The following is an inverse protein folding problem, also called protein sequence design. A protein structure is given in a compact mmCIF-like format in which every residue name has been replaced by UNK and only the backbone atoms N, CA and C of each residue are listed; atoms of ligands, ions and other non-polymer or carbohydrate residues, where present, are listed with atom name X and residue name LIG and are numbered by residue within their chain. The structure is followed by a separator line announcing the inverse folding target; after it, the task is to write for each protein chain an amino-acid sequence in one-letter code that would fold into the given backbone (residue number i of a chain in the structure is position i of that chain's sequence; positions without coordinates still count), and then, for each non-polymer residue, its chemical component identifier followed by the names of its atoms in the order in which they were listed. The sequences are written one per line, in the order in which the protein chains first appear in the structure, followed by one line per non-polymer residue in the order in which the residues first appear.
data_IF_003507524387
#
_entry.id   IF_003507524387
#
_cell.length_a   1.000
_cell.length_b   1.000
_cell.length_c   1.000
_cell.angle_alpha   90.00
_cell.angle_beta   90.00
_cell.angle_gamma   90.00
#
_symmetry.space_group_name_H-M   'P 1'
#
loop_
_entity.id
_entity.type
_entity.pdbx_description
1 polymer ?
#
# COMPACT_ATOMS: atom_id res chain seq x y z
N UNK A 1 -18.83 -46.93 -29.57
CA UNK A 1 -18.01 -45.58 -29.13
C UNK A 1 -17.68 -44.54 -29.50
N UNK A 2 -18.21 -43.69 -28.26
CA UNK A 2 -17.53 -41.96 -28.53
C UNK A 2 -19.00 -41.44 -27.81
N UNK A 3 -19.73 -41.51 -26.38
CA UNK A 3 -20.25 -41.51 -25.65
C UNK A 3 -19.78 -41.29 -23.82
N UNK A 4 -18.78 -42.16 -23.61
CA UNK A 4 -18.28 -42.21 -22.19
C UNK A 4 -17.17 -41.75 -21.61
N UNK A 5 -16.39 -40.77 -22.47
CA UNK A 5 -15.21 -40.61 -21.86
C UNK A 5 -14.98 -38.89 -21.65
N UNK A 6 -16.83 -38.15 -22.27
CA UNK A 6 -16.99 -36.93 -21.29
C UNK A 6 -17.39 -36.59 -20.19
N UNK A 7 -17.85 -37.81 -19.28
CA UNK A 7 -18.59 -38.01 -18.09
C UNK A 7 -17.48 -38.01 -17.34
N UNK A 8 -16.15 -38.73 -17.62
CA UNK A 8 -15.39 -38.81 -16.68
C UNK A 8 -14.46 -37.64 -16.49
N UNK A 9 -14.62 -36.75 -17.54
CA UNK A 9 -13.36 -35.43 -17.65
C UNK A 9 -14.85 -34.53 -16.59
N UNK A 10 -15.57 -34.54 -16.45
CA UNK A 10 -16.26 -33.66 -15.66
C UNK A 10 -16.40 -33.48 -13.92
N UNK A 11 -16.54 -35.36 -14.09
CA UNK A 11 -16.54 -35.69 -12.43
C UNK A 11 -14.90 -35.50 -11.84
N UNK A 12 -13.81 -35.55 -12.23
CA UNK A 12 -12.65 -35.36 -11.88
C UNK A 12 -12.62 -33.64 -11.58
N UNK A 13 -13.25 -32.90 -12.36
CA UNK A 13 -12.95 -31.32 -12.26
C UNK A 13 -13.51 -30.82 -10.68
N UNK A 14 -14.80 -31.82 -10.69
CA UNK A 14 -15.33 -31.19 -9.71
C UNK A 14 -15.34 -31.68 -8.38
N UNK A 15 -14.32 -32.65 -7.91
CA UNK A 15 -13.72 -33.14 -6.86
C UNK A 15 -12.51 -32.80 -6.30
N UNK A 16 -11.92 -32.28 -7.56
CA UNK A 16 -10.56 -31.08 -7.05
C UNK A 16 -11.17 -30.21 -6.66
N UNK A 17 -11.86 -29.40 -6.90
CA UNK A 17 -12.37 -28.42 -6.61
C UNK A 17 -12.77 -28.24 -4.64
N UNK A 18 -13.97 -29.60 -4.44
CA UNK A 18 -13.80 -29.38 -3.40
C UNK A 18 -13.23 -29.90 -2.31
N UNK A 19 -11.62 -30.49 -2.67
CA UNK A 19 -10.59 -30.80 -1.51
C UNK A 19 -9.53 -29.49 -1.36
N UNK A 20 -9.58 -28.51 -2.41
CA UNK A 20 -9.08 -26.93 -2.03
C UNK A 20 -10.04 -26.43 -0.98
N UNK A 21 -11.63 -26.65 -0.90
CA UNK A 21 -12.07 -25.64 0.33
C UNK A 21 -12.25 -26.78 1.31
N UNK A 22 -11.09 -27.37 2.06
CA UNK A 22 -10.84 -27.10 3.24
C UNK A 22 -11.40 -26.16 3.84
N UNK A 23 -12.28 -26.57 4.79
CA UNK A 23 -13.04 -25.21 5.72
C UNK A 23 -11.87 -24.87 6.26
N UNK A 24 -11.65 -23.45 6.28
CA UNK A 24 -10.21 -22.66 7.22
C UNK A 24 -10.87 -22.90 8.30
N UNK A 25 -11.61 -23.56 9.37
CA UNK A 25 -11.56 -23.87 10.88
C UNK A 25 -10.20 -24.58 11.47
N UNK A 26 -9.51 -23.50 11.81
CA UNK A 26 -8.91 -23.38 12.88
C UNK A 26 -8.13 -25.03 13.12
N UNK A 27 -6.61 -25.02 12.15
CA UNK A 27 -5.99 -26.18 12.85
C UNK A 27 -5.42 -25.45 14.46
N UNK A 28 -5.72 -26.54 14.99
CA UNK A 28 -5.03 -26.80 16.60
C UNK A 28 -4.15 -25.84 17.18
N UNK A 29 -3.95 -24.25 17.02
CA UNK A 29 -3.89 -23.44 18.38
C UNK A 29 -5.18 -23.22 19.45
N UNK A 30 -5.08 -24.09 20.22
CA UNK A 30 -5.78 -23.95 21.75
C UNK A 30 -6.14 -22.21 21.71
N UNK A 31 -7.27 -22.00 21.31
CA UNK A 31 -8.34 -20.67 20.80
C UNK A 31 -7.31 -19.31 22.55
N UNK A 32 -6.61 -18.52 21.85
CA UNK A 32 -6.10 -17.44 22.76
C UNK A 32 -7.49 -17.42 23.78
N UNK A 33 -6.97 -17.53 24.91
CA UNK A 33 -8.39 -17.53 25.62
C UNK A 33 -9.01 -15.79 25.88
N UNK A 34 -8.25 -14.94 25.10
CA UNK A 34 -8.57 -13.89 24.91
C UNK A 34 -9.56 -13.41 23.83
N UNK A 35 -10.45 -14.01 23.50
CA UNK A 35 -11.21 -14.70 22.20
C UNK A 35 -12.46 -12.79 21.80
N UNK A 36 -11.60 -12.10 21.27
CA UNK A 36 -12.30 -11.73 19.97
C UNK A 36 -13.96 -11.71 19.81
N UNK A 37 -14.65 -10.92 20.67
CA UNK A 37 -15.93 -10.56 20.95
C UNK A 37 -15.97 -10.13 19.48
N UNK A 38 -16.70 -10.74 18.54
CA UNK A 38 -17.91 -10.92 17.35
C UNK A 38 -18.91 -10.56 18.27
N UNK A 39 -19.69 -9.54 16.98
CA UNK A 39 -21.14 -9.36 17.53
C UNK A 39 -21.60 -9.65 16.32
N UNK A 40 -22.61 -10.28 15.89
CA UNK A 40 -23.74 -10.66 14.86
C UNK A 40 -24.68 -9.43 14.47
N UNK A 41 -25.17 -8.71 16.01
CA UNK A 41 -25.57 -7.55 15.69
C UNK A 41 -24.68 -5.90 14.77
N UNK A 42 -23.56 -6.60 14.39
CA UNK A 42 -22.77 -5.44 13.58
C UNK A 42 -22.95 -5.86 12.44
N UNK A 43 -23.04 -5.17 11.43
CA UNK A 43 -22.00 -5.40 10.06
C UNK A 43 -21.56 -4.34 9.66
N UNK A 44 -20.18 -4.20 9.41
CA UNK A 44 -18.80 -3.30 9.38
C UNK A 44 -18.83 -3.33 7.59
N UNK A 45 -19.52 -4.36 6.67
CA UNK A 45 -19.77 -4.21 5.41
C UNK A 45 -20.67 -3.46 4.82
N UNK A 46 -21.55 -2.56 6.00
CA UNK A 46 -22.49 -1.07 5.09
C UNK A 46 -21.78 -0.35 6.40
N UNK A 47 -22.06 1.28 5.76
CA UNK A 47 -22.38 2.10 6.96
C UNK A 47 -23.71 2.28 7.73
N UNK A 48 -23.76 2.59 8.94
CA UNK A 48 -25.09 2.57 9.40
C UNK A 48 -26.30 3.89 8.39
N UNK A 49 -27.58 3.14 8.81
CA UNK A 49 -28.66 3.90 7.99
C UNK A 49 -28.62 5.54 7.78
N UNK A 50 -28.59 6.23 9.24
CA UNK A 50 -28.16 7.48 9.19
C UNK A 50 -26.43 7.98 8.42
N UNK A 51 -25.93 7.80 8.09
CA UNK A 51 -24.67 8.18 7.10
C UNK A 51 -24.79 8.31 5.52
N UNK A 52 -24.36 9.54 5.35
CA UNK A 52 -24.85 10.61 4.63
C UNK A 52 -23.31 10.45 3.57
N UNK A 53 -23.06 9.01 2.53
CA UNK A 53 -22.03 8.84 2.06
C UNK A 53 -21.86 10.12 0.90
N UNK A 54 -20.28 10.24 0.73
CA UNK A 54 -19.87 11.37 -0.55
C UNK A 54 -19.38 10.58 -1.79
N UNK A 55 -19.53 11.40 -2.53
CA UNK A 55 -19.65 10.51 -4.20
C UNK A 55 -17.84 10.12 -4.55
N UNK A 56 -18.17 9.15 -4.86
CA UNK A 56 -17.18 7.87 -5.32
C UNK A 56 -16.11 9.01 -5.65
N UNK A 57 -14.93 8.91 -5.94
CA UNK A 57 -13.95 9.57 -6.08
C UNK A 57 -13.66 11.20 -5.24
N UNK A 58 -14.22 11.56 -4.71
CA UNK A 58 -14.19 12.70 -3.79
C UNK A 58 -12.72 12.66 -2.99
N UNK A 59 -11.79 13.96 -3.10
CA UNK A 59 -10.62 13.57 -2.22
C UNK A 59 -11.25 14.28 -0.91
N UNK A 60 -10.80 13.48 0.93
CA UNK A 60 -11.02 13.52 1.81
C UNK A 60 -9.85 14.62 1.64
N UNK A 61 -9.23 15.38 1.38
CA UNK A 61 -8.06 16.50 1.50
C UNK A 61 -7.32 16.52 0.91
N UNK A 62 -6.69 17.52 0.52
CA UNK A 62 -5.11 17.95 -0.26
C UNK A 62 -4.50 18.92 0.40
N UNK A 63 -3.32 18.75 0.79
CA UNK A 63 -2.45 19.38 1.23
C UNK A 63 -0.91 20.25 0.52
N UNK A 64 -0.77 21.56 -0.23
CA UNK A 64 0.01 22.20 -0.83
C UNK A 64 0.98 22.43 -0.31
N UNK A 65 2.42 22.17 0.20
CA UNK A 65 3.35 22.76 0.70
C UNK A 65 4.58 23.47 -0.20
N UNK A 66 5.54 24.15 -0.33
CA UNK A 66 6.47 24.64 -1.04
C UNK A 66 6.65 25.17 -2.52
N UNK A 67 7.81 25.20 -3.18
CA UNK A 67 7.91 26.10 -4.31
C UNK A 67 9.07 25.46 -5.10
N UNK A 68 9.71 24.27 -4.88
CA UNK A 68 10.74 23.67 -5.35
C UNK A 68 10.32 23.17 -6.63
N UNK A 69 11.49 23.49 -7.89
CA UNK A 69 10.83 23.07 -9.34
C UNK A 69 10.67 21.71 -9.33
N UNK A 70 10.62 20.56 -7.97
CA UNK A 70 10.73 19.03 -9.12
C UNK A 70 9.20 19.11 -7.78
N UNK A 71 7.99 18.49 -9.07
CA UNK A 71 7.25 17.64 -7.68
C UNK A 71 6.89 16.95 -7.22
N UNK A 72 6.75 16.78 -5.74
CA UNK A 72 6.17 15.51 -5.23
C UNK A 72 5.32 15.05 -4.69
N UNK A 73 4.84 14.36 -4.96
CA UNK A 73 3.41 13.76 -4.76
C UNK A 73 3.23 12.52 -3.41
N UNK A 74 2.52 12.84 -2.37
CA UNK A 74 2.51 12.09 -1.04
C UNK A 74 1.40 11.41 -0.91
N UNK A 75 1.39 10.22 -0.75
CA UNK A 75 0.13 9.32 -0.69
C UNK A 75 0.22 8.69 0.69
N UNK A 76 -0.55 8.51 2.03
CA UNK A 76 -0.55 8.29 2.83
C UNK A 76 -1.86 6.60 3.12
N UNK A 77 -1.18 5.69 3.76
CA UNK A 77 -1.39 4.66 3.35
C UNK A 77 -2.24 4.88 4.76
N UNK A 78 -3.12 3.31 5.15
CA UNK A 78 -4.21 2.53 6.01
C UNK A 78 -4.41 3.88 7.02
N UNK A 79 -5.80 4.27 7.22
CA UNK A 79 -5.89 5.06 8.76
C UNK A 79 -5.43 6.39 8.59
N UNK A 80 -4.26 7.19 7.71
CA UNK A 80 -3.53 7.77 7.66
C UNK A 80 -4.28 9.31 6.52
N UNK A 81 -4.31 10.46 6.90
CA UNK A 81 -4.66 11.76 6.07
C UNK A 81 -3.31 12.09 5.45
N UNK A 82 -3.32 13.34 5.09
CA UNK A 82 -2.32 14.12 4.42
C UNK A 82 -1.15 14.85 5.50
N UNK A 83 -1.89 14.75 6.34
CA UNK A 83 -1.28 16.03 7.79
C UNK A 83 0.09 14.74 8.36
N UNK A 84 0.49 13.53 7.99
CA UNK A 84 1.59 12.79 8.63
C UNK A 84 2.83 12.88 7.43
N UNK A 85 2.64 13.83 6.62
CA UNK A 85 3.67 14.70 6.07
C UNK A 85 4.20 15.64 6.11
N UNK A 86 3.14 16.31 7.37
CA UNK A 86 3.62 18.08 7.35
C UNK A 86 4.86 18.53 7.71
N UNK A 87 5.49 17.87 9.09
CA UNK A 87 7.09 17.91 9.29
C UNK A 87 7.25 17.75 8.13
N UNK A 88 7.33 16.80 7.06
CA UNK A 88 8.47 16.54 6.12
C UNK A 88 8.20 17.38 4.91
N UNK A 89 7.50 17.85 4.71
CA UNK A 89 7.23 18.86 3.86
C UNK A 89 7.68 20.10 4.28
N UNK A 90 7.61 20.80 5.25
CA UNK A 90 8.24 21.57 5.75
C UNK A 90 9.22 22.46 5.79
N UNK A 91 10.00 20.76 6.32
CA UNK A 91 11.39 20.94 6.25
C UNK A 91 12.25 20.99 4.66
N UNK A 92 11.30 20.27 3.81
CA UNK A 92 11.92 19.83 2.33
C UNK A 92 11.08 21.09 1.48
N UNK A 93 10.38 21.90 2.07
CA UNK A 93 9.23 23.38 0.89
C UNK A 93 10.07 23.74 -0.30
N UNK A 94 11.44 23.88 0.12
CA UNK A 94 12.59 25.06 -1.01
C UNK A 94 13.10 23.79 -1.84
N UNK A 95 12.65 22.96 -1.68
CA UNK A 95 13.58 21.92 -2.65
C UNK A 95 12.40 21.13 -3.85
N UNK A 96 11.11 21.01 -2.93
CA UNK A 96 10.34 20.92 -3.87
C UNK A 96 8.91 21.20 -3.91
N UNK A 97 7.76 21.16 -4.67
CA UNK A 97 6.71 21.38 -4.78
C UNK A 97 5.82 19.88 -3.93
N UNK A 98 5.21 20.19 -3.43
CA UNK A 98 4.56 19.13 -2.52
C UNK A 98 3.26 18.57 -2.46
N UNK A 99 2.44 17.83 -2.95
CA UNK A 99 1.15 17.79 -2.97
C UNK A 99 0.93 16.66 -2.17
N UNK A 100 -0.08 16.82 -0.84
CA UNK A 100 -0.25 15.68 0.19
C UNK A 100 -1.81 15.14 -0.33
N UNK A 101 -1.96 13.99 -0.03
CA UNK A 101 -3.60 13.31 -0.34
C UNK A 101 -4.32 12.86 0.70
N UNK A 102 -5.71 13.17 0.79
CA UNK A 102 -6.41 12.09 1.81
C UNK A 102 -7.17 11.45 1.00
N UNK A 103 -7.32 9.89 1.06
CA UNK A 103 -8.35 9.21 1.01
C UNK A 103 -9.97 9.56 1.51
N UNK A 104 -10.93 9.77 0.76
CA UNK A 104 -11.74 10.00 1.71
C UNK A 104 -12.42 8.82 2.59
N UNK A 105 -12.97 9.02 3.91
CA UNK A 105 -13.04 8.46 5.15
C UNK A 105 -11.99 8.75 5.80
N UNK A 106 -10.94 8.86 5.56
CA UNK A 106 -10.10 9.29 6.07
C UNK A 106 -9.93 11.00 7.14
N UNK A 107 -8.91 11.06 8.21
CA UNK A 107 -8.71 12.37 8.80
C UNK A 107 -10.14 12.96 9.03
N UNK A 108 -11.03 12.47 9.16
CA UNK A 108 -12.46 12.82 9.75
C UNK A 108 -13.34 13.12 8.25
N UNK A 109 -13.08 13.01 7.19
CA UNK A 109 -13.63 13.40 5.78
C UNK A 109 -14.35 12.23 5.79
N UNK A 110 -15.95 12.67 5.02
CA UNK A 110 -17.00 11.48 4.75
C UNK A 110 -16.09 10.47 3.80
N UNK A 111 -16.58 9.28 4.17
CA UNK A 111 -16.25 8.21 3.00
C UNK A 111 -17.28 7.87 2.14
N UNK A 112 -17.01 7.47 0.71
CA UNK A 112 -17.49 6.92 -0.17
C UNK A 112 -19.14 6.33 -0.02
N UNK A 113 -20.21 5.38 -0.40
CA UNK A 113 -20.59 4.50 -0.36
C UNK A 113 -20.26 3.63 -0.36
N UNK A 114 -20.19 2.42 0.52
CA UNK A 114 -20.01 0.78 0.34
C UNK A 114 -20.52 0.42 -0.80
N UNK A 115 -19.75 -0.03 -1.56
CA UNK A 115 -20.20 -1.45 -2.76
C UNK A 115 -21.05 -1.80 -2.12
N UNK A 116 -22.68 -2.60 -2.72
CA UNK A 116 -23.62 -3.62 -2.24
C UNK A 116 -23.28 -4.84 -2.54
N UNK A 117 -22.49 -4.92 -3.83
CA UNK A 117 -21.88 -6.07 -4.40
C UNK A 117 -20.39 -6.14 -3.72
N UNK A 118 -19.88 -6.97 -3.25
CA UNK A 118 -18.64 -7.28 -2.57
C UNK A 118 -18.01 -7.85 -3.48
N UNK A 119 -17.25 -7.12 -4.14
CA UNK A 119 -15.78 -6.96 -5.48
C UNK A 119 -14.49 -6.23 -4.29
N UNK A 120 -13.86 -6.80 -4.01
CA UNK A 120 -12.87 -6.29 -3.24
C UNK A 120 -11.28 -6.55 -4.38
N UNK A 121 -11.55 -7.13 -5.04
CA UNK A 121 -10.71 -7.57 -6.09
C UNK A 121 -10.83 -6.40 -7.32
N UNK A 122 -12.15 -5.78 -7.70
CA UNK A 122 -11.89 -4.48 -8.04
C UNK A 122 -11.58 -3.44 -7.89
N UNK A 123 -11.58 -3.06 -6.15
CA UNK A 123 -10.35 -2.23 -6.00
C UNK A 123 -11.37 -0.60 -6.00
N UNK A 124 -12.48 -0.77 -5.73
CA UNK A 124 -13.16 0.50 -6.15
C UNK A 124 -13.01 1.86 -5.54
N UNK A 125 -12.94 1.75 -4.02
CA UNK A 125 -12.47 2.88 -3.58
C UNK A 125 -10.94 3.19 -3.72
N UNK A 126 -10.27 2.63 -4.09
CA UNK A 126 -8.96 2.33 -4.30
C UNK A 126 -8.49 3.17 -5.61
N UNK A 127 -9.19 2.70 -6.69
CA UNK A 127 -9.13 3.16 -8.05
C UNK A 127 -9.71 4.54 -8.15
N UNK A 128 -11.08 4.40 -7.39
CA UNK A 128 -11.36 6.31 -7.32
C UNK A 128 -10.57 7.14 -6.90
N UNK A 129 -9.74 6.67 -5.47
CA UNK A 129 -8.72 7.82 -5.31
C UNK A 129 -7.48 7.66 -6.35
N UNK A 130 -7.35 6.81 -6.55
CA UNK A 130 -5.94 6.83 -7.34
C UNK A 130 -6.17 7.83 -8.69
N UNK A 131 -6.87 7.63 -9.05
CA UNK A 131 -7.48 8.71 -10.91
C UNK A 131 -7.69 10.13 -9.98
N UNK A 132 -8.55 10.21 -9.23
CA UNK A 132 -8.80 11.56 -8.45
C UNK A 132 -7.62 12.42 -7.88
N UNK A 133 -6.64 11.26 -7.69
CA UNK A 133 -5.38 12.09 -7.50
C UNK A 133 -4.39 12.35 -8.69
N UNK A 134 -4.65 11.65 -9.55
CA UNK A 134 -4.17 12.54 -10.77
C UNK A 134 -4.84 13.14 -11.75
N UNK A 135 -5.96 13.17 -11.74
CA UNK A 135 -7.05 14.01 -12.01
C UNK A 135 -6.67 15.55 -11.75
N UNK A 136 -6.53 15.79 -10.29
CA UNK A 136 -6.57 16.79 -9.34
C UNK A 136 -4.78 17.56 -9.96
N UNK A 137 -4.07 17.10 -10.21
CA UNK A 137 -2.71 17.29 -10.65
C UNK A 137 -2.76 17.84 -12.11
N UNK A 138 -3.31 16.69 -13.26
CA UNK A 138 -3.54 17.39 -14.29
C UNK A 138 -4.28 18.59 -14.56
N UNK A 139 -5.60 18.87 -13.91
CA UNK A 139 -6.37 20.02 -13.72
C UNK A 139 -5.29 21.34 -13.32
N UNK A 140 -4.17 21.19 -12.87
CA UNK A 140 -3.45 22.33 -12.18
C UNK A 140 -1.98 22.43 -13.00
N UNK A 141 -2.49 21.78 -14.32
CA UNK A 141 -0.99 21.50 -15.21
C UNK A 141 -0.06 21.31 -15.11
N UNK A 142 0.23 20.44 -13.68
CA UNK A 142 1.36 19.58 -13.45
C UNK A 142 1.97 18.59 -14.89
N UNK A 143 2.77 18.46 -15.21
CA UNK A 143 3.22 17.46 -16.16
C UNK A 143 4.03 16.63 -15.54
N UNK A 144 4.59 16.35 -14.78
CA UNK A 144 6.20 15.21 -14.01
C UNK A 144 5.50 15.37 -12.86
N UNK A 145 5.74 14.04 -12.20
CA UNK A 145 5.57 14.22 -10.55
C UNK A 145 6.93 12.78 -10.36
N UNK A 146 7.35 12.90 -9.21
CA UNK A 146 7.98 12.33 -8.59
C UNK A 146 6.81 11.64 -7.40
N UNK A 147 6.57 10.51 -6.94
CA UNK A 147 5.17 9.62 -6.81
C UNK A 147 6.10 8.94 -5.12
N UNK A 148 5.72 9.39 -3.95
CA UNK A 148 5.97 8.75 -2.59
C UNK A 148 4.63 7.99 -2.26
N UNK A 149 4.36 6.67 -2.13
CA UNK A 149 3.43 5.93 -1.22
C UNK A 149 4.38 5.36 0.14
N UNK A 150 3.42 5.65 0.95
CA UNK A 150 3.59 5.77 2.85
C UNK A 150 2.57 4.64 3.33
N UNK A 151 3.63 3.66 3.99
CA UNK A 151 2.35 2.44 5.05
C UNK A 151 1.57 1.89 3.86
N UNK A 152 1.00 0.46 4.24
CA UNK A 152 0.46 -0.41 3.24
C UNK A 152 0.08 0.03 2.21
N UNK A 153 -1.02 0.97 2.13
CA UNK A 153 -2.01 0.91 0.92
C UNK A 153 -1.20 2.03 0.31
N UNK A 154 -0.84 3.27 1.12
CA UNK A 154 0.08 4.44 0.07
C UNK A 154 1.13 3.60 -1.10
N UNK A 155 1.93 2.66 -0.45
CA UNK A 155 2.86 2.05 -0.99
C UNK A 155 1.43 1.27 -2.74
N UNK A 156 0.61 0.80 -2.51
CA UNK A 156 -0.22 -0.21 -3.33
C UNK A 156 -0.78 1.26 -4.40
N UNK A 157 -0.62 2.66 -3.48
CA UNK A 157 -1.65 3.07 -4.68
C UNK A 157 -0.74 4.12 -5.48
N UNK A 158 0.70 4.05 -5.10
CA UNK A 158 1.63 4.65 -5.59
C UNK A 158 2.03 3.52 -6.93
N UNK A 159 1.97 2.41 -6.45
CA UNK A 159 2.51 1.32 -7.31
C UNK A 159 1.14 1.16 -8.54
N UNK A 160 -0.16 1.53 -8.09
CA UNK A 160 -0.98 1.45 -9.46
C UNK A 160 -0.62 2.93 -10.47
N UNK A 161 -0.87 4.17 -9.55
CA UNK A 161 -0.72 5.47 -10.32
C UNK A 161 0.62 5.21 -11.26
N UNK A 162 1.72 5.10 -10.81
CA UNK A 162 2.79 4.84 -11.44
C UNK A 162 2.67 3.63 -12.88
N UNK A 163 2.09 2.64 -12.81
CA UNK A 163 1.82 1.90 -13.27
C UNK A 163 1.12 2.11 -14.55
N UNK A 164 -0.03 2.52 -14.23
CA UNK A 164 -1.26 3.53 -15.45
C UNK A 164 -1.02 4.88 -15.80
N UNK A 165 0.44 5.20 -15.29
CA UNK A 165 0.41 6.88 -15.81
C UNK A 165 2.28 6.77 -15.53
N UNK A 166 3.12 5.93 -16.45
CA UNK A 166 4.26 5.91 -16.68
C UNK A 166 5.13 7.48 -17.51
N UNK A 167 4.43 7.53 -18.18
CA UNK A 167 3.99 8.95 -19.19
C UNK A 167 4.19 10.27 -17.98
N UNK A 168 3.70 10.00 -17.10
CA UNK A 168 3.48 11.04 -15.96
C UNK A 168 4.19 11.20 -14.57
N UNK A 169 5.00 9.97 -14.51
CA UNK A 169 4.98 9.54 -12.97
C UNK A 169 6.83 9.32 -13.67
N UNK A 170 7.79 10.20 -12.96
CA UNK A 170 9.62 9.98 -13.28
C UNK A 170 9.73 9.31 -12.22
N UNK A 171 9.65 9.05 -10.78
CA UNK A 171 10.36 7.78 -10.16
C UNK A 171 9.19 7.76 -8.91
N UNK A 172 9.24 6.72 -8.53
CA UNK A 172 8.82 5.88 -7.55
C UNK A 172 9.24 5.75 -6.34
N UNK A 173 8.27 6.19 -5.10
CA UNK A 173 9.46 6.23 -3.60
C UNK A 173 8.33 5.28 -3.04
N UNK A 174 8.61 4.09 -2.01
CA UNK A 174 7.96 3.35 -1.02
C UNK A 174 8.73 3.30 -0.14
N UNK A 175 7.53 3.70 0.94
CA UNK A 175 8.25 4.36 2.21
C UNK A 175 7.34 3.32 3.44
N UNK A 176 7.97 2.87 4.39
CA UNK A 176 7.35 1.91 5.74
C UNK A 176 6.18 1.72 5.38
N UNK A 177 5.95 0.92 4.25
CA UNK A 177 5.09 -0.26 3.69
C UNK A 177 5.28 -1.51 3.34
N UNK A 178 3.91 -2.09 3.13
CA UNK A 178 4.55 -3.56 2.82
C UNK A 178 3.68 -3.73 1.49
N UNK A 179 4.93 -4.58 0.41
CA UNK A 179 4.09 -4.46 -1.03
C UNK A 179 2.50 -4.93 -0.64
N UNK A 180 2.52 -6.29 -0.63
CA UNK A 180 1.39 -7.09 -0.26
C UNK A 180 1.15 -7.74 1.29
N UNK A 181 -0.24 -8.10 1.58
CA UNK A 181 -0.21 -9.00 3.05
C UNK A 181 -0.63 -10.58 2.06
N UNK A 182 1.02 -11.03 2.99
CA UNK A 182 1.29 -12.89 2.76
C UNK A 182 0.10 -13.40 3.34
N UNK A 183 -0.94 -14.10 2.47
CA UNK A 183 -1.79 -15.49 2.84
C UNK A 183 -1.03 -16.09 3.57
N UNK A 184 -1.87 -16.95 4.32
CA UNK A 184 -1.55 -17.96 4.93
C UNK A 184 -0.60 -19.32 4.19
N UNK A 185 -1.03 -19.25 2.79
CA UNK A 185 0.01 -19.83 1.39
C UNK A 185 -0.52 -19.11 0.12
N UNK A 186 0.74 -19.36 -0.45
CA UNK A 186 0.92 -18.52 -1.74
C UNK A 186 -0.77 -19.51 -2.63
N UNK A 187 -1.09 -17.80 -2.69
CA UNK A 187 -2.23 -18.21 -3.80
C UNK A 187 -2.32 -17.13 -4.79
N UNK A 188 -3.16 -17.59 -6.33
CA UNK A 188 -3.30 -16.93 -7.11
C UNK A 188 -4.29 -15.54 -7.25
N UNK A 189 -4.19 -14.04 -7.98
CA UNK A 189 -4.59 -13.27 -7.05
C UNK A 189 -6.39 -13.30 -7.62
N UNK A 190 -6.90 -14.36 -8.27
CA UNK A 190 -8.43 -14.77 -8.33
C UNK A 190 -8.63 -15.49 -7.25
N UNK A 191 -7.86 -15.84 -6.82
CA UNK A 191 -7.91 -17.15 -5.43
C UNK A 191 -7.83 -16.19 -4.17
N UNK A 192 -7.12 -15.02 -4.60
CA UNK A 192 -7.07 -14.05 -3.41
C UNK A 192 -8.01 -13.45 -3.02
N UNK A 193 -8.70 -12.77 -4.02
CA UNK A 193 -9.89 -12.11 -4.17
C UNK A 193 -11.05 -12.76 -3.43
N UNK A 194 -11.27 -13.94 -4.18
CA UNK A 194 -12.44 -14.84 -3.57
C UNK A 194 -12.22 -15.20 -1.84
N UNK A 195 -11.21 -15.49 -1.65
CA UNK A 195 -10.86 -15.63 -0.04
C UNK A 195 -10.85 -14.23 0.99
N UNK A 196 -10.69 -12.91 0.42
CA UNK A 196 -11.29 -11.90 0.89
C UNK A 196 -12.33 -11.59 1.08
N UNK A 197 -13.15 -11.81 -0.11
CA UNK A 197 -14.68 -11.80 -0.39
C UNK A 197 -15.39 -12.09 0.32
N UNK A 198 -15.14 -13.96 0.67
CA UNK A 198 -16.09 -14.65 0.78
C UNK A 198 -15.79 -15.29 2.39
N UNK A 199 -14.65 -15.55 2.94
CA UNK A 199 -13.65 -15.86 4.15
C UNK A 199 -13.53 -14.60 4.81
N UNK A 200 -12.95 -13.56 5.03
CA UNK A 200 -12.13 -12.46 5.35
C UNK A 200 -13.25 -11.63 5.74
N UNK A 201 -13.49 -10.79 5.08
CA UNK A 201 -14.74 -10.06 5.10
C UNK A 201 -16.05 -10.18 5.59
N UNK A 202 -16.76 -11.43 5.27
CA UNK A 202 -17.89 -12.38 5.95
C UNK A 202 -18.13 -12.49 7.27
N UNK A 203 -16.86 -13.26 7.29
CA UNK A 203 -16.48 -14.48 8.67
C UNK A 203 -15.80 -13.84 9.87
N UNK A 204 -15.07 -12.49 9.14
CA UNK A 204 -14.12 -11.84 10.16
C UNK A 204 -14.61 -10.28 10.63
N UNK A 205 -14.51 -9.55 9.44
CA UNK A 205 -15.25 -8.25 9.51
C UNK A 205 -16.27 -7.40 9.47
N UNK A 206 -17.40 -8.76 9.12
CA UNK A 206 -18.48 -7.85 8.99
C UNK A 206 -18.78 -7.64 10.44
N UNK A 207 -18.60 -8.91 11.38
CA UNK A 207 -19.03 -8.54 12.79
C UNK A 207 -17.91 -8.05 14.22
N UNK A 208 -16.97 -7.89 13.52
CA UNK A 208 -15.51 -7.49 14.59
C UNK A 208 -16.32 -6.15 15.29
N UNK A 209 -16.15 -6.45 16.57
CA UNK A 209 -16.66 -5.21 17.95
C UNK A 209 -15.12 -4.11 17.41
N UNK A 210 -15.64 -2.82 17.72
CA UNK A 210 -14.40 -2.02 18.24
C UNK A 210 -13.42 -2.69 19.19
N UNK A 211 -13.29 -3.22 20.11
CA UNK A 211 -12.67 -3.28 20.72
C UNK A 211 -11.70 -4.41 20.54
N UNK A 212 -12.02 -5.68 19.89
CA UNK A 212 -11.70 -6.21 19.19
C UNK A 212 -10.33 -6.05 17.93
N UNK A 213 -11.29 -4.70 16.80
CA UNK A 213 -10.43 -3.95 16.18
C UNK A 213 -9.40 -3.32 16.69
N UNK A 214 -9.55 -2.52 17.61
CA UNK A 214 -8.09 -2.14 18.19
C UNK A 214 -7.02 -2.83 18.90
N UNK A 215 -7.52 -4.27 19.30
CA UNK A 215 -6.71 -5.01 19.80
C UNK A 215 -6.12 -5.50 18.45
N UNK A 216 -6.40 -5.89 17.72
CA UNK A 216 -5.58 -6.75 16.27
C UNK A 216 -5.24 -5.70 15.43
N UNK A 217 -5.20 -4.20 16.03
CA UNK A 217 -4.14 -2.79 15.28
C UNK A 217 -2.70 -3.34 15.38
N UNK A 218 -2.02 -2.62 14.52
CA UNK A 218 -0.97 -2.52 14.92
C UNK A 218 -0.46 -1.51 16.22
N UNK A 219 0.52 -1.84 16.84
CA UNK A 219 0.36 -1.14 18.38
C UNK A 219 1.50 0.05 18.00
N UNK A 220 1.36 0.70 18.93
CA UNK A 220 2.02 2.02 18.75
C UNK A 220 3.44 2.35 18.20
N UNK A 221 4.04 2.10 19.09
CA UNK A 221 5.51 1.20 19.04
C UNK A 221 6.23 0.63 17.63
N UNK A 222 5.29 0.16 16.82
CA UNK A 222 5.68 -0.07 15.31
C UNK A 222 6.03 1.39 14.24
N UNK A 223 5.29 2.26 14.86
CA UNK A 223 5.18 3.83 14.54
C UNK A 223 6.71 4.00 14.47
N UNK A 224 6.53 4.66 15.46
CA UNK A 224 7.80 5.74 15.53
C UNK A 224 8.91 5.19 16.99
N UNK A 225 9.93 5.21 17.51
CA UNK A 225 10.55 4.92 17.89
C UNK A 225 10.46 5.64 19.63
N UNK A 226 9.85 7.28 19.21
CA UNK A 226 9.37 7.90 20.14
C UNK A 226 8.19 7.62 20.96
N UNK A 227 7.84 7.35 21.58
CA UNK A 227 6.28 6.44 22.31
C UNK A 227 5.22 7.84 22.26
N UNK A 228 5.36 8.85 22.42
CA UNK A 228 4.58 9.74 22.37
C UNK A 228 4.29 10.25 21.06
N UNK A 229 4.89 10.44 19.67
CA UNK A 229 4.61 10.54 18.81
C UNK A 229 4.18 9.12 18.19
N UNK A 230 4.78 7.69 18.66
CA UNK A 230 4.11 6.77 18.11
C UNK A 230 2.57 6.70 18.55
N UNK A 231 2.24 6.76 19.79
CA UNK A 231 0.73 6.96 20.40
C UNK A 231 -0.46 7.93 19.48
N UNK A 232 0.38 9.34 19.17
CA UNK A 232 -0.54 10.05 18.63
C UNK A 232 -0.89 9.81 17.05
N UNK A 233 0.33 8.59 16.40
CA UNK A 233 0.02 8.25 15.14
C UNK A 233 -1.02 6.88 15.16
N UNK A 234 -0.60 5.86 16.07
CA UNK A 234 -1.76 5.09 16.22
C UNK A 234 -2.84 5.73 16.48
N UNK A 235 -3.59 6.70 16.79
CA UNK A 235 -4.54 7.05 16.97
C UNK A 235 -5.01 7.88 16.10
N UNK A 236 -4.15 8.60 15.27
CA UNK A 236 -4.92 9.21 13.84
C UNK A 236 -5.19 8.04 12.85
N UNK A 237 -4.51 6.98 12.54
CA UNK A 237 -4.62 5.98 12.22
C UNK A 237 -5.90 5.27 12.32
N UNK A 238 -6.28 5.11 13.59
CA UNK A 238 -7.69 4.33 14.13
C UNK A 238 -8.51 5.28 14.07
N UNK A 239 -8.49 6.83 13.87
CA UNK A 239 -9.29 7.53 13.56
C UNK A 239 -10.88 7.52 12.86
N UNK A 240 -10.27 7.02 11.77
CA UNK A 240 -11.59 6.55 10.58
C UNK A 240 -12.37 5.43 11.08
N UNK A 241 -13.92 5.40 10.57
CA UNK A 241 -14.75 4.59 11.35
C UNK A 241 -14.55 3.11 10.92
N UNK A 242 -15.09 2.08 12.01
CA UNK A 242 -14.20 0.86 11.24
C UNK A 242 -14.47 0.35 10.19
N UNK A 243 -16.09 0.11 9.74
CA UNK A 243 -17.09 -0.26 8.40
C UNK A 243 -15.61 0.64 6.87
N UNK A 244 -15.55 1.84 7.01
CA UNK A 244 -14.20 2.55 6.14
C UNK A 244 -12.87 1.64 6.48
N UNK A 245 -12.44 1.91 7.50
CA UNK A 245 -11.04 0.56 7.45
C UNK A 245 -11.50 -0.55 6.91
N UNK A 246 -12.44 -1.37 7.23
CA UNK A 246 -12.38 -2.62 6.80
C UNK A 246 -12.75 -2.45 5.05
N UNK A 247 -13.45 -1.86 4.28
CA UNK A 247 -13.48 -1.96 2.87
C UNK A 247 -12.00 -1.47 2.36
N UNK A 248 -10.81 -0.38 2.93
CA UNK A 248 -10.08 -0.12 2.32
C UNK A 248 -9.36 -1.07 2.71
N UNK A 249 -9.43 -1.83 4.01
CA UNK A 249 -8.31 -3.31 4.09
C UNK A 249 -8.83 -4.38 2.96
N UNK A 250 -9.78 -4.80 3.29
CA UNK A 250 -10.34 -5.77 2.20
C UNK A 250 -10.04 -5.88 0.66
N UNK A 251 -9.79 -4.22 0.28
CA UNK A 251 -9.40 -3.83 -1.27
C UNK A 251 -8.20 -4.00 -1.08
N UNK A 252 -7.07 -3.90 -0.34
CA UNK A 252 -5.70 -3.95 -0.25
C UNK A 252 -5.57 -5.57 0.13
N UNK A 253 -6.34 -5.91 0.67
CA UNK A 253 -5.89 -7.64 0.87
C UNK A 253 -6.28 -8.40 -0.13
N UNK A 254 -7.05 -7.55 -1.13
CA UNK A 254 -7.74 -8.52 -2.32
C UNK A 254 -6.86 -8.46 -3.32
N UNK A 255 -5.63 -7.29 -3.18
CA UNK A 255 -4.26 -6.58 -4.35
C UNK A 255 -3.16 -7.35 -4.18
N UNK A 256 -2.99 -7.54 -5.43
CA UNK A 256 -1.32 -7.93 -4.90
C UNK A 256 -0.53 -7.01 -6.35
N UNK A 257 -0.04 -6.17 -6.14
CA UNK A 257 0.88 -5.27 -7.10
C UNK A 257 2.43 -5.62 -7.57
N UNK A 258 2.28 -6.99 -7.24
CA UNK A 258 3.92 -7.11 -7.32
C UNK A 258 4.63 -7.54 -8.90
N UNK A 259 3.63 -8.31 -9.60
CA UNK A 259 3.88 -7.74 -10.91
C UNK A 259 3.63 -6.50 -12.02
N UNK A 260 2.71 -5.93 -11.58
CA UNK A 260 2.91 -4.65 -11.62
C UNK A 260 4.59 -3.73 -11.39
N UNK A 261 4.79 -3.98 -10.21
CA UNK A 261 6.40 -3.64 -9.72
C UNK A 261 7.44 -3.70 -10.93
N UNK A 262 7.50 -4.97 -10.93
CA UNK A 262 8.35 -5.97 -11.52
C UNK A 262 8.63 -5.58 -12.73
N UNK A 263 7.56 -4.41 -13.66
CA UNK A 263 7.22 -4.54 -14.88
C UNK A 263 7.13 -2.59 -15.07
N UNK A 264 7.98 -2.30 -13.78
CA UNK A 264 7.56 -0.52 -13.98
C UNK A 264 8.50 -0.13 -14.56
N UNK A 265 8.50 0.94 -15.80
CA UNK A 265 9.78 1.42 -16.57
C UNK A 265 10.55 2.69 -15.82
N UNK A 266 10.14 2.57 -14.85
CA UNK A 266 10.55 4.13 -13.72
C UNK A 266 11.69 3.34 -12.81
N UNK A 267 12.70 4.63 -12.32
CA UNK A 267 12.97 4.09 -11.25
C UNK A 267 12.57 3.75 -9.89
N UNK A 268 12.83 3.21 -9.31
CA UNK A 268 12.22 2.71 -7.71
C UNK A 268 12.48 2.75 -6.89
N UNK A 269 12.43 3.67 -5.44
CA UNK A 269 13.83 3.61 -4.35
C UNK A 269 12.31 2.81 -3.59
N UNK A 270 12.82 1.94 -2.66
CA UNK A 270 12.07 1.38 -1.44
C UNK A 270 12.99 1.46 -0.35
N UNK A 271 12.27 2.49 0.59
CA UNK A 271 13.02 2.85 1.82
C UNK A 271 12.53 2.14 3.23
N UNK A 272 12.92 0.80 4.02
CA UNK A 272 12.80 0.25 4.88
C UNK A 272 13.11 0.67 6.22
N UNK A 273 12.42 0.27 6.91
CA UNK A 273 13.59 0.57 9.03
C UNK A 273 14.01 -0.51 9.29
N UNK A 274 15.20 -0.21 9.52
CA UNK A 274 15.66 -1.03 10.29
C UNK A 274 15.22 -1.04 12.09
N UNK A 275 14.54 -1.82 12.44
CA UNK A 275 14.26 -2.01 13.56
C UNK A 275 15.60 -2.13 14.96
N UNK A 276 15.36 -1.04 15.92
CA UNK A 276 16.18 -1.57 17.07
C UNK A 276 15.65 -2.74 17.79
N UNK A 277 17.18 -3.26 18.19
CA UNK A 277 17.33 -5.00 18.86
C UNK A 277 16.31 -4.60 20.58
N UNK A 278 15.83 -3.74 20.99
CA UNK A 278 14.71 -3.02 22.04
C UNK A 278 13.75 -3.29 21.64
N UNK A 279 13.30 -2.92 20.25
CA UNK A 279 11.91 -2.92 19.67
C UNK A 279 11.90 -5.07 19.16
N UNK A 280 12.84 -5.68 18.52
CA UNK A 280 12.65 -6.80 18.43
C UNK A 280 12.80 -7.81 19.28
N UNK A 281 13.43 -7.60 20.54
CA UNK A 281 13.47 -8.51 21.68
C UNK A 281 12.17 -7.87 22.77
N UNK A 282 11.11 -7.29 22.08
CA UNK A 282 10.39 -6.60 22.92
C UNK A 282 9.50 -7.98 22.84
N UNK A 283 9.02 -8.71 24.14
CA UNK A 283 8.57 -10.31 24.42
C UNK A 283 6.89 -9.96 24.55
N UNK A 284 6.56 -8.53 24.73
CA UNK A 284 4.84 -8.59 25.33
C UNK A 284 4.56 -8.96 24.73
N UNK A 285 3.20 -10.04 24.91
CA UNK A 285 2.40 -10.56 24.19
C UNK A 285 1.53 -10.03 23.13
N UNK A 286 1.84 -9.04 23.12
CA UNK A 286 1.11 -8.22 21.99
C UNK A 286 1.65 -7.21 21.25
N UNK A 287 3.06 -7.83 20.80
CA UNK A 287 4.13 -7.04 20.17
C UNK A 287 4.40 -8.03 19.07
N UNK A 288 3.54 -8.45 18.27
CA UNK A 288 3.99 -9.30 16.86
C UNK A 288 5.71 -8.66 16.08
N UNK A 289 6.61 -8.50 16.88
CA UNK A 289 7.88 -8.20 16.43
C UNK A 289 8.73 -9.00 15.19
N UNK A 290 8.56 -10.03 15.20
CA UNK A 290 9.07 -10.74 14.10
C UNK A 290 7.86 -10.79 13.09
N UNK A 291 6.76 -10.94 13.37
CA UNK A 291 6.04 -11.03 11.67
C UNK A 291 5.83 -9.67 11.09
N UNK A 292 6.10 -8.48 12.19
CA UNK A 292 6.30 -6.95 11.99
C UNK A 292 7.49 -6.84 10.49
N UNK A 293 8.77 -7.39 11.15
CA UNK A 293 9.92 -7.22 10.51
C UNK A 293 9.85 -8.22 8.97
N UNK A 294 9.37 -9.37 9.01
CA UNK A 294 8.88 -10.25 8.00
C UNK A 294 8.13 -9.55 6.94
N UNK A 295 7.28 -8.51 7.75
CA UNK A 295 6.17 -8.12 6.95
C UNK A 295 6.45 -6.83 6.04
N UNK A 296 7.50 -6.12 7.03
CA UNK A 296 7.76 -4.52 6.20
C UNK A 296 9.46 -4.53 5.88
N UNK A 297 10.01 -5.56 6.34
CA UNK A 297 11.57 -6.04 5.65
C UNK A 297 11.75 -6.88 5.04
N UNK A 298 11.60 -8.43 5.43
CA UNK A 298 11.81 -9.48 4.86
C UNK A 298 10.87 -9.45 3.20
N UNK A 299 9.33 -9.26 3.15
CA UNK A 299 8.84 -9.26 1.83
C UNK A 299 9.50 -8.44 1.03
N UNK A 300 10.01 -7.12 1.30
CA UNK A 300 10.73 -6.35 0.26
C UNK A 300 12.54 -7.21 0.03
N UNK A 301 13.10 -7.32 0.63
CA UNK A 301 14.38 -8.12 0.54
C UNK A 301 14.18 -9.29 -0.34
N UNK A 302 12.98 -10.29 -0.15
CA UNK A 302 12.81 -11.32 -1.01
C UNK A 302 12.53 -10.80 -2.08
N UNK A 303 11.69 -9.76 -2.53
CA UNK A 303 10.69 -9.41 -3.79
C UNK A 303 11.88 -8.90 -4.70
N UNK A 304 12.93 -8.06 -3.98
CA UNK A 304 14.25 -6.90 -4.59
C UNK A 304 15.09 -7.74 -5.25
N UNK A 305 14.95 -9.18 -4.62
CA UNK A 305 15.93 -10.05 -5.26
C UNK A 305 16.38 -9.94 -6.56
N UNK A 306 17.57 -10.04 -7.27
CA UNK A 306 17.71 -9.82 -8.67
C UNK A 306 17.06 -9.06 -9.75
N UNK A 307 16.16 -7.56 -9.27
CA UNK A 307 15.79 -6.80 -10.14
C UNK A 307 16.79 -5.75 -9.71
N UNK A 308 17.12 -5.26 -11.22
CA UNK A 308 18.55 -3.93 -10.86
C UNK A 308 17.75 -3.02 -10.85
N UNK A 309 16.44 -2.19 -11.19
CA UNK A 309 15.78 -1.16 -11.26
C UNK A 309 15.13 -0.84 -9.44
N UNK A 310 15.24 -1.51 -9.04
CA UNK A 310 14.86 -1.19 -7.67
C UNK A 310 15.96 -1.28 -6.45
N UNK A 311 16.04 0.00 -6.27
CA UNK A 311 16.66 0.64 -5.06
C UNK A 311 16.38 0.17 -3.45
N UNK A 312 17.16 -0.78 -2.88
CA UNK A 312 15.93 -0.97 -1.33
C UNK A 312 17.50 -0.55 -0.71
N UNK A 313 16.74 0.64 -0.02
CA UNK A 313 17.98 1.68 1.34
C UNK A 313 16.89 0.90 2.88
N UNK A 314 18.03 0.42 4.12
CA UNK A 314 17.50 0.59 5.04
C UNK A 314 18.02 1.48 5.77
N UNK A 315 17.01 2.19 7.00
CA UNK A 315 17.26 3.44 7.98
C UNK A 315 17.63 2.51 8.93
N UNK A 316 18.66 2.77 9.78
CA UNK A 316 19.09 2.35 11.10
C UNK A 316 17.60 2.93 12.10
N UNK A 317 17.32 2.13 13.25
CA UNK A 317 16.89 2.85 14.52
C UNK A 317 15.83 3.70 13.84
N UNK A 318 15.05 2.97 13.46
CA UNK A 318 13.57 3.75 12.54
C UNK A 318 12.40 3.10 12.69
N UNK A 319 11.10 3.16 13.04
CA UNK A 319 9.75 2.56 12.70
C UNK A 319 9.26 2.71 11.59
N UNK A 320 8.56 2.13 10.82
CA UNK A 320 7.49 2.75 9.89
C UNK A 320 7.74 4.54 9.03
N UNK A 321 7.48 5.17 10.71
CA UNK A 321 7.68 6.69 9.99
C UNK A 321 9.45 7.51 9.96
N UNK A 322 10.02 6.53 9.10
CA UNK A 322 11.47 6.61 8.92
C UNK A 322 11.31 8.06 8.65
N UNK A 323 10.55 8.70 7.84
CA UNK A 323 10.78 10.15 7.70
C UNK A 323 10.83 11.11 8.73
N UNK A 324 10.23 10.62 10.24
CA UNK A 324 9.98 11.48 11.45
C UNK A 324 11.39 10.70 11.95
N UNK A 325 11.65 9.40 11.90
CA UNK A 325 12.27 9.23 13.42
C UNK A 325 13.74 9.29 12.29
N UNK A 326 14.17 9.59 11.63
CA UNK A 326 15.49 9.47 10.83
C UNK A 326 15.33 10.66 9.89
N UNK A 327 15.05 11.51 10.16
CA UNK A 327 14.46 12.78 9.28
C UNK A 327 15.74 13.16 8.23
N UNK A 328 17.04 13.56 8.23
CA UNK A 328 18.09 13.92 7.94
C UNK A 328 18.35 12.25 7.06
N UNK A 329 18.73 11.48 7.36
CA UNK A 329 18.90 10.42 6.50
C UNK A 329 17.83 9.86 5.62
N UNK A 330 17.11 9.77 5.56
CA UNK A 330 15.37 10.09 4.73
C UNK A 330 15.74 11.04 3.63
N UNK A 331 16.17 12.29 4.16
CA UNK A 331 16.21 13.75 3.08
C UNK A 331 17.41 13.37 2.30
N UNK A 332 18.57 12.94 2.80
CA UNK A 332 19.32 12.43 2.40
C UNK A 332 19.65 11.05 1.40
N UNK A 333 19.06 10.06 1.67
CA UNK A 333 18.29 9.17 0.71
C UNK A 333 17.65 9.64 -0.36
N UNK A 334 16.49 10.44 -0.17
CA UNK A 334 15.51 10.96 -1.05
C UNK A 334 16.24 12.03 -2.69
N UNK A 335 17.31 12.92 -1.94
CA UNK A 335 18.04 13.63 -2.49
C UNK A 335 18.77 13.00 -3.07
N UNK A 336 19.57 12.39 -3.35
CA UNK A 336 20.54 11.17 -3.84
C UNK A 336 19.39 10.63 -4.68
N UNK A 337 18.86 9.67 -4.62
CA UNK A 337 17.83 9.06 -5.25
C UNK A 337 17.08 9.85 -6.90
N UNK A 338 16.66 11.47 -5.94
CA UNK A 338 16.39 12.46 -7.13
C UNK A 338 17.27 13.04 -8.26
N UNK A 339 18.28 12.56 -7.68
CA UNK A 339 19.87 12.82 -9.03
C UNK A 339 19.97 11.79 -9.90
N UNK A 340 19.58 10.73 -9.64
CA UNK A 340 19.46 9.68 -10.86
C UNK A 340 18.77 10.17 -12.26
N UNK A 341 19.38 9.93 -13.07
CA UNK A 341 18.89 10.43 -14.33
C UNK A 341 17.69 8.90 -14.89
N UNK A 342 16.82 9.01 -15.21
CA UNK A 342 16.24 7.74 -15.91
C UNK A 342 17.03 7.36 -17.23
N UNK A 343 16.91 5.98 -16.99
CA UNK A 343 18.20 5.23 -18.47
C UNK A 343 17.57 5.74 -19.27
N UNK A 344 15.95 5.71 -19.57
CA UNK A 344 14.92 5.57 -20.99
C UNK A 344 14.89 7.24 -21.62
N UNK A 345 15.66 7.68 -22.12
CA UNK A 345 15.45 8.91 -23.58
C UNK A 345 16.58 8.57 -24.48
N UNK A 346 17.53 7.43 -24.67
CA UNK A 346 18.52 7.28 -25.86
C UNK A 346 17.75 6.17 -26.66
N UNK A 347 16.64 6.62 -27.23
CA UNK A 347 16.39 5.74 -28.43
C UNK A 347 15.65 6.32 -29.58
N UNK A 348 16.30 7.32 -29.94
CA UNK A 348 15.83 8.62 -30.78
C UNK A 348 16.85 8.74 -31.71
N UNK A 349 17.79 9.07 -31.76
CA UNK A 349 19.20 9.49 -32.58
C UNK A 349 20.21 8.91 -33.06
N UNK A 350 19.30 7.74 -33.91
CA UNK A 350 20.29 7.16 -35.06
C UNK A 350 21.37 8.65 -35.47
N UNK A 351 22.27 8.80 -35.48
CA UNK A 351 23.31 9.79 -35.50
C UNK A 351 24.28 8.71 -37.03
N UNK A 352 23.22 8.71 -37.90
CA UNK A 352 23.87 8.67 -39.23
C UNK A 352 25.10 9.24 -39.41
N UNK A 353 25.52 9.66 -38.97
CA UNK A 353 27.16 9.90 -39.14
C UNK A 353 28.15 9.19 -40.18
N UNK A 354 28.42 9.71 -41.05
CA UNK A 354 29.25 9.48 -42.43
C UNK A 354 30.12 9.05 -42.00
N UNK A 355 30.82 8.79 -41.78
CA UNK A 355 32.85 8.57 -41.79
C UNK A 355 32.73 8.24 -43.47
N UNK A 356 32.92 9.48 -44.12
CA UNK A 356 33.96 9.54 -45.39
C UNK A 356 35.21 10.05 -44.75
N UNK A 357 36.30 8.96 -44.93
CA UNK A 357 37.36 8.80 -45.41
C UNK A 357 38.07 10.06 -46.37
N UNK A 358 38.98 10.76 -46.95
CA UNK A 358 39.10 11.26 -47.81
C UNK A 358 40.58 11.59 -47.42
N UNK A 359 41.34 10.40 -47.56
CA UNK A 359 43.18 10.58 -47.78
C UNK A 359 43.10 11.63 -48.95
N UNK A 360 44.09 12.33 -47.79
CA UNK A 360 44.84 13.46 -49.40
C UNK A 360 46.50 13.58 -49.47
N UNK A 361 46.94 13.12 -49.89
CA UNK A 361 48.70 12.87 -50.42
C UNK A 361 48.78 14.42 -49.99
#
# INVERSE_FOLDING_TARGET
MRKTEFAIRFLITSTLISLILIPLRAQDSKPDPRIKTQDESINNLRHPSWYIPKRLGELGGVLKIGNGRKVLVLLPGMGFNHSIFTRFMMRNHDKYTMYAFTPAGYGMSVAPPIPKIRDYGKRKWSKAFERSVVEYLKKRNVKKIHLLGFFSQGVQHAIHIADSNSGFVEKLILVGGELKRELRSPVTPEVRVKVVNEQISTSWFKTVTPKTWYEGMFKPGLYSADSIRSQRVWEVANQPSIPTLVQYLCEFLADDPSEKLKNLGVPVLVVIPKFDEAYLNDKSPTNYTSANYTRFNGSWKRFSKGLKDISLKEVRNSRVLIFEDQPAEFDRILAEFMQIRSATTIHGEILSGCYTTRNCL
#
